data_IF_748576669517
#
_entry.id   IF_748576669517
#
_cell.length_a   1.000
_cell.length_b   1.000
_cell.length_c   1.000
_cell.angle_alpha   90.00
_cell.angle_beta   90.00
_cell.angle_gamma   90.00
#
_symmetry.space_group_name_H-M   'P 1'
#
loop_
_entity.id
_entity.type
_entity.pdbx_description
1 polymer ?
#
# COMPACT_ATOMS: atom_id res chain seq x y z
N UNK A 1 20.95 2.79 -20.43
CA UNK A 1 20.26 2.71 -20.26
C UNK A 1 19.82 3.25 -19.28
N UNK A 2 20.30 3.27 -18.91
CA UNK A 2 19.89 3.68 -18.38
C UNK A 2 18.49 4.00 -17.60
N UNK A 3 19.10 4.48 -17.25
CA UNK A 3 18.12 5.24 -16.69
C UNK A 3 16.81 3.80 -16.19
N UNK A 4 16.71 2.51 -16.88
CA UNK A 4 15.74 1.54 -16.16
C UNK A 4 15.45 1.53 -14.87
N UNK A 5 16.30 1.87 -13.88
CA UNK A 5 15.69 1.83 -12.78
C UNK A 5 14.64 2.54 -12.34
N UNK A 6 14.53 4.00 -13.04
CA UNK A 6 13.83 4.61 -12.72
C UNK A 6 12.36 4.52 -13.37
N UNK A 7 12.79 4.08 -14.96
CA UNK A 7 11.80 2.97 -15.26
C UNK A 7 10.66 2.42 -14.72
N UNK A 8 11.67 1.58 -14.55
CA UNK A 8 11.12 0.01 -13.38
C UNK A 8 10.20 0.62 -12.67
N UNK A 9 10.47 2.01 -11.91
CA UNK A 9 9.68 2.13 -10.42
C UNK A 9 8.69 2.87 -11.18
N UNK A 10 8.49 3.51 -12.32
CA UNK A 10 7.14 4.22 -12.67
C UNK A 10 6.70 3.34 -13.21
N UNK A 11 7.03 1.99 -13.76
CA UNK A 11 6.32 0.79 -14.53
C UNK A 11 5.43 -0.09 -13.76
N UNK A 12 5.52 0.30 -12.35
CA UNK A 12 4.67 -0.38 -11.16
C UNK A 12 3.20 0.25 -11.17
N UNK A 13 2.03 -0.74 -12.07
CA UNK A 13 0.98 -0.17 -12.01
C UNK A 13 0.21 0.16 -10.69
N UNK A 14 -1.20 1.32 -10.85
CA UNK A 14 -1.48 1.94 -9.46
C UNK A 14 -2.58 1.55 -9.84
N UNK A 15 -3.22 1.01 -8.38
CA UNK A 15 -4.88 1.18 -9.03
C UNK A 15 -5.18 1.91 -7.80
N UNK A 16 -6.15 3.19 -8.59
CA UNK A 16 -6.69 3.48 -7.64
C UNK A 16 -8.17 3.49 -6.70
N UNK A 17 -8.16 3.08 -5.83
CA UNK A 17 -8.90 2.12 -4.93
C UNK A 17 -9.75 3.20 -3.49
N UNK A 18 -10.15 2.32 -2.53
CA UNK A 18 -10.76 3.33 -1.75
C UNK A 18 -11.00 2.09 -0.71
N UNK A 19 -10.04 1.78 -0.17
CA UNK A 19 -9.93 0.10 0.53
C UNK A 19 -9.51 0.94 1.89
N UNK A 20 -10.50 0.71 3.40
CA UNK A 20 -10.35 0.78 4.42
C UNK A 20 -8.98 0.20 4.95
N UNK A 21 -8.31 0.43 5.59
CA UNK A 21 -7.58 0.02 6.46
C UNK A 21 -6.93 0.82 7.91
N UNK A 22 -6.48 -0.23 8.46
CA UNK A 22 -5.66 -0.41 10.13
C UNK A 22 -4.20 -0.33 9.58
N UNK A 23 -3.83 0.77 11.01
CA UNK A 23 -2.50 0.12 10.84
C UNK A 23 -1.58 0.65 12.35
N UNK A 24 -0.84 0.50 12.74
CA UNK A 24 0.07 -0.21 13.75
C UNK A 24 1.67 0.53 13.46
N UNK A 25 1.93 1.40 14.83
CA UNK A 25 3.76 1.25 14.87
C UNK A 25 4.12 1.22 16.21
N UNK A 26 5.47 1.84 16.19
CA UNK A 26 5.70 2.32 17.81
C UNK A 26 4.85 3.31 18.40
N UNK A 27 4.07 2.75 19.04
CA UNK A 27 3.69 3.87 19.78
C UNK A 27 1.91 4.58 19.11
N UNK A 28 1.49 3.85 18.07
CA UNK A 28 0.64 4.38 17.20
C UNK A 28 0.21 3.84 16.71
N UNK A 29 -1.72 3.57 16.77
CA UNK A 29 -2.23 2.32 16.24
C UNK A 29 -3.21 3.93 15.75
N UNK A 30 -3.89 3.89 14.22
CA UNK A 30 -4.80 4.11 13.64
C UNK A 30 -5.28 3.90 12.32
N UNK A 31 -6.53 4.39 11.78
CA UNK A 31 -6.98 3.63 10.50
C UNK A 31 -7.33 5.39 9.53
N UNK A 32 -7.33 4.22 8.07
CA UNK A 32 -7.14 5.33 7.15
C UNK A 32 -7.89 4.42 5.81
N UNK A 33 -7.79 5.39 4.78
CA UNK A 33 -7.98 4.89 3.53
C UNK A 33 -6.77 4.43 2.42
N UNK A 34 -6.75 3.62 2.38
CA UNK A 34 -5.82 3.24 1.03
C UNK A 34 -6.59 4.37 -0.46
N UNK A 35 -5.52 4.89 -1.04
CA UNK A 35 -6.51 5.35 -1.91
C UNK A 35 -5.62 5.16 -3.16
N UNK A 36 -4.75 4.58 -3.25
CA UNK A 36 -4.15 3.71 -4.81
C UNK A 36 -2.97 2.37 -3.87
N UNK A 37 -3.20 1.49 -4.72
CA UNK A 37 -2.05 0.47 -4.39
C UNK A 37 -1.11 -0.06 -5.85
N UNK A 38 -0.29 -0.41 -5.34
CA UNK A 38 0.57 -1.27 -6.46
C UNK A 38 1.27 -1.86 -5.66
N UNK A 39 1.74 -3.44 -6.40
CA UNK A 39 2.61 -3.94 -5.91
C UNK A 39 3.95 -3.54 -4.95
N UNK A 40 4.87 -2.32 -4.76
CA UNK A 40 5.38 -1.86 -4.15
C UNK A 40 5.13 -0.91 -2.81
N UNK A 41 3.90 -1.04 -2.88
CA UNK A 41 3.74 0.25 -2.06
C UNK A 41 2.36 1.12 -2.45
N UNK A 42 1.39 1.76 -1.38
CA UNK A 42 0.28 2.35 -1.36
C UNK A 42 0.55 4.05 -1.06
N UNK A 43 -0.91 4.54 -1.39
CA UNK A 43 -0.95 5.70 -0.83
C UNK A 43 -1.97 5.56 0.24
N UNK A 44 -2.25 6.24 1.95
CA UNK A 44 -3.05 5.90 2.76
C UNK A 44 -3.39 7.69 2.85
N UNK A 45 -5.14 7.88 3.37
CA UNK A 45 -5.18 9.08 4.06
C UNK A 45 -5.69 8.62 5.08
N UNK A 46 -5.23 9.31 6.05
CA UNK A 46 -5.60 9.20 7.16
C UNK A 46 -5.26 10.49 7.90
N UNK A 47 -5.81 11.01 9.44
CA UNK A 47 -5.89 11.84 10.61
C UNK A 47 -4.80 11.74 11.11
N UNK A 48 -4.38 10.56 11.52
CA UNK A 48 -2.91 10.69 12.18
C UNK A 48 -2.07 11.60 11.77
N UNK A 49 -1.06 11.39 12.77
CA UNK A 49 0.08 11.91 12.48
C UNK A 49 1.09 11.36 12.37
N UNK A 50 1.52 10.80 10.71
CA UNK A 50 2.25 10.03 10.57
C UNK A 50 3.60 10.88 10.51
N UNK A 51 5.29 9.89 10.42
CA UNK A 51 6.20 10.65 10.14
C UNK A 51 6.98 10.06 9.35
N UNK A 52 7.33 10.91 8.44
CA UNK A 52 8.58 10.27 7.30
C UNK A 52 9.42 9.41 7.97
N UNK A 53 9.67 8.37 7.30
CA UNK A 53 10.68 7.53 8.02
C UNK A 53 9.82 6.37 9.34
N UNK A 54 8.51 6.95 9.41
CA UNK A 54 8.08 5.69 10.33
C UNK A 54 8.03 4.74 9.83
N UNK A 55 8.02 3.19 10.58
CA UNK A 55 7.48 1.62 9.92
C UNK A 55 6.08 1.15 10.75
N UNK A 56 5.12 1.11 9.49
CA UNK A 56 4.18 0.18 9.69
C UNK A 56 3.47 -0.93 9.60
N UNK A 57 2.62 -1.29 10.68
CA UNK A 57 1.86 -2.62 10.02
C UNK A 57 0.35 -2.65 9.59
N UNK A 58 0.13 -3.00 8.13
CA UNK A 58 -1.09 -2.61 7.48
C UNK A 58 -2.16 -3.44 7.47
N UNK A 59 -3.07 -3.65 7.56
CA UNK A 59 -4.14 -4.63 7.65
C UNK A 59 -5.39 -3.85 6.41
N UNK A 60 -5.45 -4.34 5.40
CA UNK A 60 -6.01 -3.37 4.39
C UNK A 60 -7.45 -4.42 3.93
N UNK A 61 -8.81 -3.67 4.00
CA UNK A 61 -9.90 -4.55 3.60
C UNK A 61 -9.83 -4.86 2.53
N UNK A 62 -9.87 -5.60 1.88
CA UNK A 62 -10.20 -5.71 -0.07
C UNK A 62 -11.69 -5.69 -0.36
N UNK A 63 -12.10 -5.72 -1.03
CA UNK A 63 -13.27 -6.10 -1.49
C UNK A 63 -13.67 -7.66 -2.07
N UNK A 64 -12.39 -8.41 -1.76
CA UNK A 64 -12.49 -10.17 -2.04
C UNK A 64 -13.00 -10.35 -1.31
N UNK A 65 -13.61 -10.03 0.43
CA UNK A 65 -13.99 -10.80 1.68
C UNK A 65 -13.38 -11.90 1.78
N UNK A 66 -12.11 -11.69 1.60
CA UNK A 66 -10.85 -12.47 2.49
C UNK A 66 -10.85 -11.74 3.68
N UNK A 67 -9.86 -12.74 4.37
CA UNK A 67 -8.93 -12.04 5.07
C UNK A 67 -8.32 -10.68 4.90
N UNK A 68 -8.35 -9.25 5.81
CA UNK A 68 -7.16 -8.69 5.76
C UNK A 68 -6.22 -8.15 5.32
N UNK A 69 -5.70 -8.01 3.66
CA UNK A 69 -4.09 -8.90 3.61
C UNK A 69 -3.41 -7.38 4.53
N UNK A 70 -2.31 -8.41 4.78
CA UNK A 70 -1.38 -8.02 5.85
C UNK A 70 -0.07 -7.57 5.08
N UNK A 71 0.47 -6.65 5.46
CA UNK A 71 1.36 -5.92 4.78
C UNK A 71 2.01 -6.12 6.71
N UNK A 72 3.51 -6.60 6.47
CA UNK A 72 4.01 -6.76 7.84
C UNK A 72 4.69 -5.79 8.43
N UNK A 73 5.50 -4.87 7.30
CA UNK A 73 6.05 -3.78 7.21
C UNK A 73 6.30 -3.03 6.03
N UNK A 74 5.47 -1.37 6.45
CA UNK A 74 5.67 -0.57 5.93
C UNK A 74 6.13 0.89 6.06
N UNK A 75 7.15 1.00 4.82
CA UNK A 75 7.78 2.67 5.24
C UNK A 75 7.17 4.41 5.14
N UNK A 76 6.95 4.52 5.77
CA UNK A 76 6.26 5.76 5.51
C UNK A 76 7.92 6.55 4.76
N UNK A 77 7.04 7.20 3.66
CA UNK A 77 8.33 7.88 2.37
C UNK A 77 7.57 9.36 1.89
N UNK A 78 6.40 9.49 1.91
CA UNK A 78 6.41 10.71 2.18
C UNK A 78 4.81 10.73 2.68
N UNK A 79 4.84 12.60 3.13
CA UNK A 79 3.83 13.27 3.58
C UNK A 79 3.38 14.21 3.25
N UNK A 80 2.41 13.86 2.83
CA UNK A 80 1.40 15.83 2.23
C UNK A 80 0.03 15.78 2.47
N UNK A 81 -0.84 16.57 3.00
CA UNK A 81 -2.46 17.15 2.85
C UNK A 81 -2.60 16.07 3.31
N UNK A 82 -2.17 15.50 4.91
CA UNK A 82 -3.18 14.17 5.07
C UNK A 82 -3.36 13.02 4.61
N UNK A 83 -2.18 12.94 3.40
CA UNK A 83 -1.99 11.87 3.03
C UNK A 83 -0.48 11.53 3.01
N UNK A 84 0.32 9.79 2.75
CA UNK A 84 1.22 9.33 3.19
C UNK A 84 1.09 8.81 1.98
N UNK A 85 2.41 8.41 1.67
CA UNK A 85 3.06 7.22 0.48
C UNK A 85 3.60 6.48 1.38
N UNK A 86 3.46 4.91 1.81
CA UNK A 86 3.73 3.71 1.99
C UNK A 86 4.88 2.98 0.93
N UNK A 87 6.07 2.32 1.26
CA UNK A 87 6.54 1.05 0.31
C UNK A 87 6.85 0.03 1.62
N UNK A 88 6.25 -0.85 0.88
CA UNK A 88 5.93 -2.26 1.39
C UNK A 88 7.95 -3.03 1.39
N UNK A 89 8.24 -3.11 3.05
CA UNK A 89 9.41 -3.85 3.21
C UNK A 89 9.00 -4.79 3.20
N UNK A 90 8.15 -5.60 3.72
CA UNK A 90 8.21 -6.74 3.78
C UNK A 90 6.60 -7.59 3.76
N UNK A 91 6.45 -8.50 3.41
CA UNK A 91 4.87 -8.66 2.71
C UNK A 91 5.50 -9.79 2.48
N UNK A 92 4.54 -11.31 3.46
CA UNK A 92 4.37 -12.78 3.24
C UNK A 92 3.91 -13.27 2.19
N UNK A 93 5.12 -14.09 1.71
CA UNK A 93 4.40 -14.73 -0.22
C UNK A 93 3.14 -14.81 -0.12
N UNK A 94 2.29 -15.45 0.74
CA UNK A 94 1.16 -15.68 0.13
C UNK A 94 0.18 -14.37 0.03
N UNK A 95 0.60 -13.33 1.19
CA UNK A 95 -0.22 -11.40 0.67
C UNK A 95 0.21 -11.08 -0.58
N UNK A 96 1.38 -11.44 -0.34
CA UNK A 96 2.07 -10.99 -2.45
C UNK A 96 1.58 -11.47 -3.21
N UNK A 97 1.16 -12.47 -3.13
CA UNK A 97 0.74 -13.32 -3.66
C UNK A 97 -0.70 -12.92 -4.43
N UNK A 98 -1.45 -12.65 -3.35
CA UNK A 98 -2.92 -12.29 -3.35
C UNK A 98 -2.57 -10.81 -4.04
N UNK A 99 -1.72 -10.11 -3.17
CA UNK A 99 -1.41 -8.84 -3.97
C UNK A 99 -1.58 -8.28 -5.02
N UNK A 100 -0.27 -9.28 -5.71
CA UNK A 100 -0.57 -9.38 -7.65
C UNK A 100 -1.56 -9.60 -7.94
N UNK A 101 -2.31 -10.50 -7.72
CA UNK A 101 -3.38 -11.32 -8.32
C UNK A 101 -4.83 -10.48 -8.59
N UNK A 102 -4.72 -9.38 -7.30
CA UNK A 102 -5.60 -8.71 -7.40
C UNK A 102 -5.72 -7.46 -8.32
N UNK A 103 -4.55 -7.03 -7.89
CA UNK A 103 -3.74 -5.86 -9.26
C UNK A 103 -4.16 -5.86 -10.66
N UNK A 104 -3.41 -7.81 -10.94
CA UNK A 104 -3.64 -8.02 -12.02
C UNK A 104 -5.30 -7.92 -12.52
N UNK A 105 -5.71 -8.59 -11.67
CA UNK A 105 -7.50 -8.63 -12.13
C UNK A 105 -8.37 -7.64 -12.50
N UNK A 106 -7.93 -6.48 -11.20
CA UNK A 106 -8.46 -5.28 -10.66
C UNK A 106 -8.16 -4.22 -12.43
N UNK A 107 -6.46 -4.35 -12.59
CA UNK A 107 -5.92 -3.36 -13.99
C UNK A 107 -6.27 -3.52 -15.38
N UNK A 108 -6.95 -5.37 -15.13
CA UNK A 108 -7.08 -5.40 -16.59
C UNK A 108 -8.38 -5.60 -16.57
N UNK A 109 -9.67 -5.57 -15.68
CA UNK A 109 -10.50 -5.88 -15.81
C UNK A 109 -11.37 -4.94 -16.60
N UNK A 110 -10.90 -3.93 -17.41
CA UNK A 110 -10.90 -2.84 -18.28
C UNK A 110 -10.82 -2.64 -19.69
N UNK A 111 -10.03 -4.01 -20.02
CA UNK A 111 -9.67 -4.28 -21.26
C UNK A 111 -10.34 -5.15 -22.30
#
# INVERSE_FOLDING_TARGET
MLHESGIELRSSPRLAVDYPTVFSGDKLVGEGTITNLSVPGCAIRTSKHLKEGDYLELRVLMPDRQAPLAIDVAKVRWIANGSAGLQFIRVRPEDQLRLAYHLRLALHADS
#
